data_IF_161303889296
#
_entry.id   IF_161303889296
#
_cell.length_a   1.000
_cell.length_b   1.000
_cell.length_c   1.000
_cell.angle_alpha   90.00
_cell.angle_beta   90.00
_cell.angle_gamma   90.00
#
_symmetry.space_group_name_H-M   'P 1'
#
loop_
_entity.id
_entity.type
_entity.pdbx_description
1 polymer ?
2 water ?
#
# COMPACT_ATOMS: atom_id res chain seq x y z
N UNK A 1 -20.50 1.18 -2.99
CA UNK A 1 -20.75 0.81 -4.44
C UNK A 1 -20.11 -0.54 -4.61
N UNK A 2 -18.87 -1.04 -4.53
CA UNK A 2 -18.77 -2.54 -4.70
C UNK A 2 -17.39 -2.91 -4.15
N UNK A 3 -17.13 -4.21 -4.07
CA UNK A 3 -15.81 -4.64 -3.58
C UNK A 3 -15.44 -5.85 -4.41
N UNK A 4 -14.18 -6.15 -4.23
CA UNK A 4 -13.66 -7.33 -4.89
C UNK A 4 -12.53 -7.94 -4.08
N UNK A 5 -12.43 -9.22 -4.27
CA UNK A 5 -11.41 -10.08 -3.68
C UNK A 5 -10.13 -9.78 -4.47
N UNK A 6 -8.94 -9.59 -3.81
CA UNK A 6 -7.77 -9.27 -4.68
C UNK A 6 -6.71 -10.26 -4.28
N UNK A 7 -5.56 -10.36 -4.95
CA UNK A 7 -4.71 -11.49 -4.48
C UNK A 7 -3.51 -11.10 -3.60
N UNK A 8 -3.06 -12.09 -2.83
CA UNK A 8 -1.96 -12.06 -1.87
C UNK A 8 -0.79 -12.92 -2.30
N UNK A 9 0.39 -12.35 -2.56
CA UNK A 9 1.52 -13.22 -2.90
C UNK A 9 2.30 -13.23 -1.57
N UNK A 10 2.32 -14.41 -0.93
CA UNK A 10 3.12 -14.55 0.26
C UNK A 10 3.10 -13.44 1.24
N UNK A 11 2.03 -12.71 1.53
CA UNK A 11 1.91 -11.62 2.46
C UNK A 11 2.86 -10.48 2.16
N UNK A 12 3.39 -10.45 0.94
CA UNK A 12 4.31 -9.37 0.55
C UNK A 12 3.71 -8.35 -0.39
N UNK A 13 3.03 -8.89 -1.33
CA UNK A 13 2.33 -8.35 -2.42
C UNK A 13 0.84 -8.62 -2.42
N UNK A 14 0.09 -7.54 -2.44
CA UNK A 14 -1.41 -7.57 -2.53
C UNK A 14 -1.73 -6.80 -3.84
N UNK A 15 -2.20 -7.64 -4.78
CA UNK A 15 -2.41 -7.09 -6.12
C UNK A 15 -3.75 -7.50 -6.69
N UNK A 16 -4.37 -6.74 -7.63
CA UNK A 16 -5.67 -7.38 -8.02
C UNK A 16 -6.03 -6.90 -9.40
N UNK A 17 -7.24 -7.06 -9.87
CA UNK A 17 -7.54 -6.56 -11.21
C UNK A 17 -8.21 -5.22 -11.42
N UNK A 18 -8.01 -4.72 -12.66
CA UNK A 18 -8.46 -3.56 -13.37
C UNK A 18 -8.47 -3.83 -14.89
N UNK A 19 -9.27 -3.14 -15.68
CA UNK A 19 -9.42 -3.26 -17.12
C UNK A 19 -9.19 -1.98 -17.87
N UNK A 20 -8.50 -1.95 -18.98
CA UNK A 20 -8.32 -0.63 -19.62
C UNK A 20 -8.68 -0.81 -21.09
N UNK A 21 -9.18 0.17 -21.80
CA UNK A 21 -9.47 0.00 -23.21
C UNK A 21 -10.93 -0.27 -23.47
N UNK A 22 -11.36 -0.27 -24.70
CA UNK A 22 -12.62 -0.58 -25.38
C UNK A 22 -12.17 -1.46 -26.51
N UNK A 23 -12.51 -2.69 -26.55
CA UNK A 23 -12.96 -3.62 -25.56
C UNK A 23 -11.78 -3.78 -24.56
N UNK A 24 -12.10 -4.07 -23.34
CA UNK A 24 -11.17 -4.15 -22.24
C UNK A 24 -10.05 -5.18 -22.14
N UNK A 25 -8.82 -4.69 -22.03
CA UNK A 25 -7.57 -5.46 -21.80
C UNK A 25 -7.39 -5.47 -20.24
N UNK A 26 -7.31 -6.62 -19.57
CA UNK A 26 -7.27 -6.83 -18.12
C UNK A 26 -5.86 -7.00 -17.61
N UNK A 27 -5.55 -6.34 -16.50
CA UNK A 27 -4.24 -6.25 -15.87
C UNK A 27 -4.30 -6.40 -14.35
N UNK A 28 -3.32 -6.96 -13.78
CA UNK A 28 -3.06 -7.18 -12.37
C UNK A 28 -2.25 -6.02 -11.89
N UNK A 29 -2.76 -5.18 -11.00
CA UNK A 29 -2.01 -4.01 -10.56
C UNK A 29 -1.95 -4.09 -9.05
N UNK A 30 -0.79 -3.58 -8.54
CA UNK A 30 -0.58 -3.50 -7.08
C UNK A 30 -1.45 -2.29 -6.66
N UNK A 31 -2.26 -2.54 -5.69
CA UNK A 31 -3.10 -1.49 -5.06
C UNK A 31 -2.33 -0.71 -4.07
N UNK A 32 -1.67 0.38 -4.41
CA UNK A 32 -0.74 1.15 -3.60
C UNK A 32 -1.12 2.50 -3.04
N UNK A 33 -1.29 2.50 -1.67
CA UNK A 33 -1.68 3.67 -0.90
C UNK A 33 -0.51 4.61 -0.68
N UNK A 34 0.71 4.17 -0.97
CA UNK A 34 1.93 4.91 -0.78
C UNK A 34 2.47 5.61 -2.00
N UNK A 35 1.70 5.58 -3.07
CA UNK A 35 1.95 6.25 -4.32
C UNK A 35 0.59 6.66 -4.93
N UNK A 36 0.59 7.63 -5.84
CA UNK A 36 -0.52 8.14 -6.57
C UNK A 36 -0.41 7.90 -8.08
N UNK A 37 0.62 7.34 -8.72
CA UNK A 37 0.42 7.22 -10.19
C UNK A 37 -0.26 5.94 -10.67
N UNK A 38 -0.66 5.88 -11.96
CA UNK A 38 -1.27 4.70 -12.58
C UNK A 38 -0.40 4.36 -13.79
N UNK A 39 0.10 3.12 -13.89
CA UNK A 39 0.89 2.86 -15.12
C UNK A 39 0.74 1.39 -15.34
N UNK A 40 1.02 0.90 -16.52
CA UNK A 40 0.84 -0.50 -16.95
C UNK A 40 1.93 -0.78 -17.97
N UNK A 41 2.35 -2.05 -18.07
CA UNK A 41 3.37 -2.48 -19.03
C UNK A 41 2.70 -2.05 -20.34
N UNK A 42 3.39 -1.52 -21.33
CA UNK A 42 2.64 -1.15 -22.59
C UNK A 42 3.41 -1.67 -23.79
N UNK A 43 2.78 -1.81 -24.96
CA UNK A 43 3.57 -2.26 -26.08
C UNK A 43 4.56 -1.23 -26.60
N UNK A 44 5.05 -0.24 -25.85
CA UNK A 44 6.02 0.75 -26.26
C UNK A 44 7.25 0.36 -25.48
N UNK A 45 7.06 -0.70 -24.71
CA UNK A 45 8.16 -1.17 -23.87
C UNK A 45 8.68 -2.52 -24.38
N UNK A 46 10.03 -2.54 -24.34
CA UNK A 46 10.74 -3.75 -24.75
C UNK A 46 11.84 -4.09 -23.76
N UNK A 47 11.89 -3.56 -22.55
CA UNK A 47 12.93 -3.93 -21.57
C UNK A 47 12.66 -5.41 -21.36
N UNK A 48 13.30 -6.19 -20.53
CA UNK A 48 13.02 -7.58 -20.24
C UNK A 48 11.84 -7.86 -19.31
N UNK A 49 11.61 -6.92 -18.37
CA UNK A 49 10.56 -6.83 -17.38
C UNK A 49 9.20 -6.75 -18.04
N UNK A 50 9.16 -5.85 -19.00
CA UNK A 50 8.11 -5.57 -19.97
C UNK A 50 7.83 -6.78 -20.84
N UNK A 51 8.86 -7.55 -21.24
CA UNK A 51 8.66 -8.77 -21.99
C UNK A 51 7.85 -9.87 -21.28
N UNK A 52 7.93 -10.00 -19.97
CA UNK A 52 7.20 -11.10 -19.33
C UNK A 52 5.90 -10.61 -18.67
N UNK A 53 5.57 -9.35 -18.84
CA UNK A 53 4.32 -8.84 -18.24
C UNK A 53 3.22 -8.69 -19.26
N UNK A 54 2.00 -8.35 -18.83
CA UNK A 54 0.92 -8.31 -19.84
C UNK A 54 0.94 -6.97 -20.48
N UNK A 55 1.25 -6.79 -21.76
CA UNK A 55 1.36 -5.44 -22.25
C UNK A 55 0.04 -4.86 -22.80
N UNK A 56 -0.07 -3.56 -22.48
CA UNK A 56 -1.22 -2.75 -22.90
C UNK A 56 -0.90 -2.20 -24.32
N UNK A 57 -1.77 -2.47 -25.27
CA UNK A 57 -1.71 -2.08 -26.66
C UNK A 57 -2.75 -1.03 -27.02
N UNK A 58 -2.31 0.22 -27.16
CA UNK A 58 -3.15 1.37 -27.46
C UNK A 58 -3.94 1.42 -28.74
N UNK A 59 -3.52 0.71 -29.77
CA UNK A 59 -4.05 0.57 -31.09
C UNK A 59 -5.28 -0.32 -31.07
N UNK A 60 -5.49 -1.07 -30.00
CA UNK A 60 -6.59 -2.00 -29.99
C UNK A 60 -7.67 -1.57 -29.02
N UNK A 61 -7.67 -0.29 -28.75
CA UNK A 61 -8.69 0.33 -27.85
C UNK A 61 -9.26 1.55 -28.57
N UNK A 62 -10.54 1.42 -28.91
CA UNK A 62 -11.16 2.51 -29.71
C UNK A 62 -11.57 3.76 -28.93
N UNK A 63 -11.20 3.73 -27.65
CA UNK A 63 -11.41 4.80 -26.71
C UNK A 63 -10.05 5.47 -26.34
N UNK A 64 -8.90 5.02 -26.88
CA UNK A 64 -7.65 5.66 -26.50
C UNK A 64 -7.33 6.96 -27.17
N UNK A 65 -6.69 7.81 -26.33
CA UNK A 65 -6.37 9.19 -26.82
C UNK A 65 -4.96 9.43 -26.33
N UNK A 66 -3.94 9.60 -27.17
CA UNK A 66 -2.58 9.81 -26.60
C UNK A 66 -2.25 11.25 -26.24
N UNK A 67 -1.31 11.59 -25.39
CA UNK A 67 -0.66 12.74 -24.83
C UNK A 67 0.87 12.38 -24.94
N UNK A 68 1.63 13.22 -25.64
CA UNK A 68 3.08 12.86 -25.71
C UNK A 68 3.93 13.02 -24.43
N UNK A 69 3.32 13.55 -23.36
CA UNK A 69 4.06 13.79 -22.15
C UNK A 69 4.66 12.49 -21.63
N UNK A 70 5.92 12.58 -21.36
CA UNK A 70 6.65 11.45 -20.85
C UNK A 70 6.66 11.59 -19.33
N UNK A 71 6.97 10.51 -18.62
CA UNK A 71 7.06 10.65 -17.15
C UNK A 71 8.36 9.93 -16.84
N UNK A 72 9.02 10.29 -15.77
CA UNK A 72 10.22 9.63 -15.31
C UNK A 72 9.73 9.44 -13.83
N UNK A 73 9.48 8.16 -13.61
CA UNK A 73 9.01 8.03 -12.23
C UNK A 73 9.86 6.90 -11.66
N UNK A 74 10.62 7.54 -10.74
CA UNK A 74 11.46 6.75 -9.86
C UNK A 74 10.39 6.74 -8.71
N UNK A 75 10.19 5.54 -8.16
CA UNK A 75 9.24 5.27 -7.11
C UNK A 75 9.94 5.07 -5.77
N UNK A 76 11.07 5.74 -5.47
CA UNK A 76 11.66 5.28 -4.16
C UNK A 76 11.95 3.82 -4.71
N UNK A 77 12.92 3.94 -5.63
CA UNK A 77 13.43 2.90 -6.48
C UNK A 77 12.31 1.85 -6.57
N UNK A 78 11.71 1.89 -7.69
CA UNK A 78 11.17 1.60 -8.94
C UNK A 78 11.83 2.91 -9.51
N UNK A 79 12.06 2.85 -10.83
CA UNK A 79 12.66 3.99 -11.55
C UNK A 79 12.60 3.74 -13.08
N UNK A 80 11.32 3.84 -13.49
CA UNK A 80 11.01 3.61 -14.88
C UNK A 80 10.72 4.88 -15.67
N UNK A 81 10.40 4.50 -16.93
CA UNK A 81 10.04 5.49 -17.92
C UNK A 81 8.71 5.20 -18.55
N UNK A 82 8.03 6.30 -18.83
CA UNK A 82 6.67 6.25 -19.44
C UNK A 82 6.23 7.44 -20.31
N UNK A 83 5.07 7.23 -20.93
CA UNK A 83 4.35 8.16 -21.79
C UNK A 83 2.91 8.16 -21.35
N UNK A 84 2.39 9.38 -21.27
CA UNK A 84 1.01 9.65 -20.83
C UNK A 84 0.00 9.50 -21.98
N UNK A 85 -1.16 8.97 -21.63
CA UNK A 85 -2.29 8.78 -22.51
C UNK A 85 -3.56 8.79 -21.67
N UNK A 86 -4.68 8.67 -22.28
CA UNK A 86 -6.05 8.64 -21.86
C UNK A 86 -6.96 7.51 -22.45
N UNK A 87 -7.60 6.77 -21.50
CA UNK A 87 -8.54 5.73 -21.97
C UNK A 87 -9.49 5.44 -20.83
N UNK A 88 -10.53 4.65 -21.00
CA UNK A 88 -11.46 4.32 -19.94
C UNK A 88 -10.88 3.26 -19.04
N UNK A 89 -10.80 3.37 -17.72
CA UNK A 89 -10.34 2.44 -16.75
C UNK A 89 -11.46 2.05 -15.78
N UNK A 90 -11.63 0.76 -15.59
CA UNK A 90 -12.59 0.06 -14.77
C UNK A 90 -11.86 -0.62 -13.62
N UNK A 91 -12.39 -0.47 -12.39
CA UNK A 91 -11.86 -1.02 -11.16
C UNK A 91 -12.97 -1.56 -10.26
N UNK A 92 -13.08 -2.85 -9.96
CA UNK A 92 -14.16 -3.20 -9.01
C UNK A 92 -15.46 -2.96 -9.73
N UNK A 93 -15.59 -2.80 -11.05
CA UNK A 93 -16.89 -2.63 -11.67
C UNK A 93 -17.14 -1.25 -12.22
N UNK A 94 -17.70 -1.40 -13.41
CA UNK A 94 -18.11 -0.57 -14.48
C UNK A 94 -17.98 0.90 -14.73
N UNK A 95 -16.94 1.58 -14.28
CA UNK A 95 -16.62 2.96 -14.19
C UNK A 95 -15.77 4.08 -14.69
N UNK A 96 -14.60 4.28 -15.23
CA UNK A 96 -14.00 5.61 -15.48
C UNK A 96 -13.45 6.10 -16.76
N UNK A 97 -14.23 6.93 -17.45
CA UNK A 97 -13.80 7.38 -18.78
C UNK A 97 -12.88 8.55 -18.75
N UNK A 98 -12.00 8.69 -19.70
CA UNK A 98 -11.01 9.74 -19.90
C UNK A 98 -10.04 9.74 -18.73
N UNK A 99 -9.58 8.54 -18.31
CA UNK A 99 -8.71 8.27 -17.26
C UNK A 99 -7.27 8.26 -17.81
N UNK A 100 -6.46 9.15 -17.33
CA UNK A 100 -5.09 9.31 -17.62
C UNK A 100 -4.24 8.18 -17.00
N UNK A 101 -3.58 7.42 -17.91
CA UNK A 101 -2.73 6.31 -17.74
C UNK A 101 -1.33 6.62 -18.25
N UNK A 102 -0.33 5.95 -17.69
CA UNK A 102 1.07 6.01 -18.02
C UNK A 102 1.28 4.68 -18.77
N UNK A 103 1.91 4.72 -19.90
CA UNK A 103 2.17 3.46 -20.63
C UNK A 103 3.68 3.29 -20.47
N UNK A 104 4.26 2.21 -19.99
CA UNK A 104 5.69 2.20 -19.81
C UNK A 104 6.45 2.08 -21.11
N UNK A 105 7.65 2.65 -21.06
CA UNK A 105 8.63 2.68 -22.11
C UNK A 105 9.82 1.83 -21.72
N UNK A 106 10.33 1.85 -20.51
CA UNK A 106 11.46 1.09 -20.05
C UNK A 106 11.17 0.78 -18.58
N UNK A 107 11.15 -0.48 -18.22
CA UNK A 107 10.89 -0.84 -16.84
C UNK A 107 11.86 -1.83 -16.26
N UNK A 108 12.89 -1.47 -15.55
CA UNK A 108 13.84 -2.31 -14.87
C UNK A 108 13.69 -2.16 -13.34
N UNK A 109 14.60 -2.90 -12.69
CA UNK A 109 14.77 -3.04 -11.25
C UNK A 109 14.62 -4.55 -11.08
N UNK A 110 15.42 -5.08 -10.20
CA UNK A 110 15.45 -6.52 -9.89
C UNK A 110 14.31 -6.87 -8.94
N UNK A 111 13.12 -6.42 -9.39
CA UNK A 111 11.75 -6.62 -9.15
C UNK A 111 10.81 -6.25 -10.31
N UNK A 112 10.87 -5.33 -11.24
CA UNK A 112 9.77 -5.38 -12.25
C UNK A 112 9.72 -6.75 -12.92
N UNK A 113 10.68 -7.44 -13.52
CA UNK A 113 10.66 -8.74 -14.12
C UNK A 113 9.86 -9.79 -13.35
N UNK A 114 10.25 -10.06 -12.09
CA UNK A 114 9.60 -11.07 -11.29
C UNK A 114 8.48 -10.51 -10.42
N UNK A 115 8.17 -9.24 -10.42
CA UNK A 115 6.99 -8.72 -9.67
C UNK A 115 5.80 -9.45 -10.31
N UNK A 116 4.71 -9.67 -9.62
CA UNK A 116 3.55 -10.38 -10.06
C UNK A 116 2.44 -9.50 -10.62
N UNK A 117 2.60 -8.17 -10.57
CA UNK A 117 1.55 -7.30 -11.10
C UNK A 117 2.07 -6.71 -12.43
N UNK A 118 1.17 -6.26 -13.37
CA UNK A 118 1.74 -5.68 -14.61
C UNK A 118 1.99 -4.20 -14.49
N UNK A 119 1.45 -3.58 -13.47
CA UNK A 119 1.60 -2.14 -13.23
C UNK A 119 1.16 -1.84 -11.81
N UNK A 120 1.12 -0.53 -11.55
CA UNK A 120 0.76 0.00 -10.26
C UNK A 120 -0.39 1.05 -10.39
N UNK A 121 -1.39 0.90 -9.51
CA UNK A 121 -2.52 1.80 -9.37
C UNK A 121 -2.32 2.57 -8.04
N UNK A 122 -1.90 3.83 -8.08
CA UNK A 122 -1.68 4.59 -6.88
C UNK A 122 -2.98 5.26 -6.33
N UNK A 123 -3.05 5.06 -4.98
CA UNK A 123 -4.12 5.56 -4.21
C UNK A 123 -3.79 6.72 -3.23
N UNK A 124 -2.61 7.27 -3.25
CA UNK A 124 -2.23 8.42 -2.37
C UNK A 124 -2.90 9.72 -2.93
N UNK A 125 -2.37 10.90 -2.63
CA UNK A 125 -2.93 12.17 -3.04
C UNK A 125 -2.25 12.74 -4.27
N UNK A 126 -2.94 13.58 -5.05
CA UNK A 126 -2.50 14.26 -6.27
C UNK A 126 -1.15 14.94 -6.31
N UNK A 127 -0.73 15.36 -5.14
CA UNK A 127 0.49 15.98 -4.69
C UNK A 127 1.77 15.13 -4.91
N UNK A 128 1.55 13.81 -4.71
CA UNK A 128 2.71 12.93 -4.91
C UNK A 128 2.64 12.25 -6.26
N UNK A 129 1.74 12.58 -7.20
CA UNK A 129 1.63 12.01 -8.52
C UNK A 129 2.82 12.52 -9.36
N UNK A 130 3.66 11.53 -9.77
CA UNK A 130 4.80 12.10 -10.55
C UNK A 130 4.22 12.64 -11.88
N UNK A 131 4.73 13.76 -12.40
CA UNK A 131 4.30 14.43 -13.60
C UNK A 131 2.85 14.91 -13.65
N UNK A 132 2.13 15.01 -12.57
CA UNK A 132 0.77 15.52 -12.44
C UNK A 132 -0.33 14.60 -12.88
N UNK A 133 -0.02 13.30 -12.95
CA UNK A 133 -1.06 12.39 -13.42
C UNK A 133 -2.20 12.46 -12.43
N UNK A 134 -3.42 12.50 -12.92
CA UNK A 134 -4.62 12.47 -12.05
C UNK A 134 -4.77 11.08 -11.48
N UNK A 135 -4.77 10.90 -10.15
CA UNK A 135 -4.95 9.56 -9.55
C UNK A 135 -6.33 9.07 -9.92
N UNK A 136 -6.56 7.76 -9.98
CA UNK A 136 -7.84 7.12 -10.26
C UNK A 136 -9.03 7.59 -9.42
N UNK A 137 -8.78 7.40 -8.11
CA UNK A 137 -9.73 7.74 -7.09
C UNK A 137 -10.19 9.19 -7.17
N UNK A 138 -9.35 10.14 -7.46
CA UNK A 138 -9.68 11.51 -7.56
C UNK A 138 -10.75 11.73 -8.65
N UNK A 139 -10.68 10.92 -9.73
CA UNK A 139 -11.64 10.97 -10.81
C UNK A 139 -13.01 10.38 -10.49
N UNK A 140 -13.10 9.26 -9.79
CA UNK A 140 -14.33 8.59 -9.38
C UNK A 140 -15.09 9.59 -8.51
N UNK A 141 -14.32 10.37 -7.77
CA UNK A 141 -14.47 11.50 -6.91
C UNK A 141 -15.17 12.62 -7.65
N UNK A 142 -14.47 13.33 -8.49
CA UNK A 142 -14.90 14.37 -9.35
C UNK A 142 -16.11 13.98 -10.21
N UNK A 143 -16.14 12.73 -10.67
CA UNK A 143 -17.24 12.31 -11.56
C UNK A 143 -18.41 11.80 -10.75
N UNK A 144 -18.34 11.88 -9.45
CA UNK A 144 -19.33 11.49 -8.51
C UNK A 144 -19.85 10.11 -8.82
N UNK A 145 -18.92 9.15 -8.83
CA UNK A 145 -19.17 7.74 -9.09
C UNK A 145 -19.44 6.86 -7.87
N UNK A 146 -18.96 7.31 -6.71
CA UNK A 146 -19.10 6.44 -5.53
C UNK A 146 -20.15 7.11 -4.60
N UNK A 147 -20.90 6.31 -3.82
CA UNK A 147 -21.91 6.48 -2.82
C UNK A 147 -21.39 7.32 -1.66
N UNK A 148 -20.15 6.98 -1.34
CA UNK A 148 -19.37 7.63 -0.31
C UNK A 148 -17.94 7.66 -0.93
N UNK A 149 -17.13 8.67 -0.67
CA UNK A 149 -15.79 8.85 -1.16
C UNK A 149 -14.71 8.28 -0.19
N UNK A 150 -14.79 6.98 -0.06
CA UNK A 150 -14.02 6.04 0.68
C UNK A 150 -13.69 4.76 -0.12
N UNK A 151 -12.65 4.10 0.31
CA UNK A 151 -12.13 2.83 -0.13
C UNK A 151 -11.54 2.14 1.14
N UNK A 152 -11.49 0.86 1.27
CA UNK A 152 -10.99 0.25 2.47
C UNK A 152 -10.37 -1.08 2.00
N UNK A 153 -9.49 -1.47 2.89
CA UNK A 153 -8.70 -2.67 2.70
C UNK A 153 -8.63 -3.65 3.87
N UNK A 154 -8.95 -4.89 3.48
CA UNK A 154 -8.85 -6.07 4.30
C UNK A 154 -7.67 -6.84 3.72
N UNK A 155 -6.66 -7.25 4.49
CA UNK A 155 -5.51 -8.03 3.91
C UNK A 155 -5.53 -9.39 4.60
N UNK A 156 -5.30 -10.53 3.98
CA UNK A 156 -5.27 -11.86 4.58
C UNK A 156 -3.84 -12.25 4.99
N UNK A 157 -3.83 -13.28 5.84
CA UNK A 157 -2.57 -13.71 6.44
C UNK A 157 -2.11 -15.06 6.07
N UNK A 158 -0.82 -15.39 6.04
CA UNK A 158 -0.35 -16.72 5.62
C UNK A 158 -0.64 -16.89 4.12
N UNK A 159 -0.88 -15.81 3.37
CA UNK A 159 -1.21 -15.95 1.99
C UNK A 159 -2.52 -16.58 1.60
N UNK A 160 -3.44 -16.56 2.56
CA UNK A 160 -4.73 -17.18 2.26
C UNK A 160 -5.36 -16.19 1.30
N UNK A 161 -6.48 -16.64 0.78
CA UNK A 161 -7.25 -15.76 -0.12
C UNK A 161 -8.24 -15.03 0.78
N UNK A 162 -8.88 -13.97 0.28
CA UNK A 162 -9.77 -13.31 1.24
C UNK A 162 -9.31 -11.87 1.33
N UNK A 163 -8.32 -11.38 0.60
CA UNK A 163 -8.06 -9.92 0.70
C UNK A 163 -9.09 -9.28 -0.23
N UNK A 164 -9.55 -8.11 0.13
CA UNK A 164 -10.56 -7.27 -0.41
C UNK A 164 -10.26 -5.81 -0.49
N UNK A 165 -10.75 -5.12 -1.54
CA UNK A 165 -10.56 -3.66 -1.69
C UNK A 165 -12.08 -3.30 -1.87
N UNK A 166 -12.53 -2.41 -1.03
CA UNK A 166 -13.94 -2.00 -1.00
C UNK A 166 -13.94 -0.58 -1.54
N UNK A 167 -14.71 -0.11 -2.50
CA UNK A 167 -14.59 1.27 -2.98
C UNK A 167 -15.94 1.96 -2.72
N UNK A 168 -16.04 3.14 -2.14
CA UNK A 168 -17.31 3.80 -1.90
C UNK A 168 -18.15 3.17 -0.84
N UNK A 169 -17.77 2.14 -0.09
CA UNK A 169 -18.36 1.41 1.02
C UNK A 169 -17.22 0.79 1.87
N UNK A 170 -17.43 0.30 3.04
CA UNK A 170 -16.70 -0.34 4.08
C UNK A 170 -17.32 -1.74 4.10
N UNK A 171 -16.61 -2.80 4.43
CA UNK A 171 -17.22 -4.13 4.50
C UNK A 171 -17.14 -4.43 6.01
N UNK A 172 -18.29 -4.48 6.53
CA UNK A 172 -18.76 -4.69 7.87
C UNK A 172 -18.50 -6.08 8.42
N UNK A 173 -18.35 -7.06 7.54
CA UNK A 173 -18.06 -8.43 7.96
C UNK A 173 -16.55 -8.56 8.17
N UNK A 174 -15.74 -7.50 7.93
CA UNK A 174 -14.32 -7.54 8.15
C UNK A 174 -13.69 -6.89 9.33
N UNK A 175 -14.47 -6.48 10.30
CA UNK A 175 -13.70 -5.89 11.43
C UNK A 175 -14.57 -6.19 12.63
N UNK A 176 -14.01 -6.00 13.80
CA UNK A 176 -14.66 -6.21 15.07
C UNK A 176 -14.41 -4.89 15.84
N UNK A 177 -15.30 -4.62 16.80
CA UNK A 177 -15.10 -3.45 17.63
C UNK A 177 -15.40 -2.27 16.74
N UNK A 178 -14.99 -1.13 17.21
CA UNK A 178 -15.20 0.19 16.70
C UNK A 178 -14.17 0.74 15.75
N UNK A 179 -14.63 1.61 14.86
CA UNK A 179 -13.72 2.29 13.96
C UNK A 179 -13.07 3.42 14.76
N UNK A 180 -11.73 3.36 14.74
CA UNK A 180 -10.85 4.32 15.41
C UNK A 180 -10.29 5.29 14.35
N UNK A 181 -10.83 6.52 14.35
CA UNK A 181 -10.44 7.55 13.41
C UNK A 181 -9.27 8.44 13.80
N UNK A 182 -8.51 8.95 12.84
CA UNK A 182 -7.42 9.88 13.03
C UNK A 182 -7.36 10.58 11.67
N UNK A 183 -7.07 11.85 11.72
CA UNK A 183 -6.99 12.65 10.54
C UNK A 183 -5.58 12.64 9.99
N UNK A 184 -5.67 12.87 8.69
CA UNK A 184 -4.55 13.03 7.79
C UNK A 184 -3.88 14.35 8.18
N UNK A 185 -2.63 14.29 8.56
CA UNK A 185 -1.71 15.29 9.02
C UNK A 185 -1.09 15.90 7.79
N UNK A 186 -1.07 15.23 6.63
CA UNK A 186 -0.56 15.78 5.39
C UNK A 186 -1.13 14.83 4.33
N UNK A 187 -1.61 15.54 3.34
CA UNK A 187 -2.23 15.19 2.09
C UNK A 187 -1.18 15.12 0.98
N UNK A 188 -0.31 14.14 1.15
CA UNK A 188 0.79 13.62 0.38
C UNK A 188 0.46 12.13 0.26
N UNK A 189 1.04 11.38 1.18
CA UNK A 189 0.81 9.98 1.40
C UNK A 189 -0.41 10.11 2.34
N UNK A 190 -0.85 8.94 2.76
CA UNK A 190 -1.91 8.90 3.74
C UNK A 190 -1.11 8.94 5.03
N UNK A 191 -0.69 10.13 5.47
CA UNK A 191 0.04 10.30 6.67
C UNK A 191 -0.78 10.51 7.92
N UNK A 192 -0.52 9.93 9.09
CA UNK A 192 -1.28 10.16 10.32
C UNK A 192 -0.29 10.47 11.41
N UNK A 193 -0.66 11.02 12.55
CA UNK A 193 0.29 11.25 13.61
C UNK A 193 0.08 10.26 14.77
N UNK A 194 1.19 9.91 15.35
CA UNK A 194 1.37 8.98 16.44
C UNK A 194 1.77 9.87 17.65
N UNK A 195 0.96 9.59 18.67
CA UNK A 195 1.11 10.26 19.93
C UNK A 195 2.09 9.55 20.83
N UNK A 196 2.26 8.25 20.64
CA UNK A 196 3.27 7.60 21.49
C UNK A 196 3.47 6.14 21.08
N UNK A 197 4.68 5.67 21.44
CA UNK A 197 4.96 4.26 21.30
C UNK A 197 5.13 3.79 22.78
N UNK A 198 4.63 2.60 22.94
CA UNK A 198 4.54 1.77 24.09
C UNK A 198 4.99 0.35 23.77
N UNK A 199 5.68 -0.31 24.71
CA UNK A 199 6.11 -1.70 24.51
C UNK A 199 5.56 -2.31 25.83
N UNK A 200 4.67 -3.24 25.90
CA UNK A 200 4.03 -3.80 27.05
C UNK A 200 3.21 -2.90 27.98
N UNK A 201 2.64 -1.83 27.46
CA UNK A 201 1.85 -0.84 28.13
C UNK A 201 2.71 0.28 28.65
N UNK A 202 3.97 0.38 28.26
CA UNK A 202 4.98 1.29 28.63
C UNK A 202 5.64 2.07 27.51
N UNK A 203 5.93 3.33 27.66
CA UNK A 203 6.61 4.17 26.65
C UNK A 203 7.88 3.66 25.98
N UNK A 204 8.34 4.26 24.87
CA UNK A 204 9.58 3.79 24.22
C UNK A 204 10.12 4.54 23.01
N UNK A 205 9.62 5.72 22.60
CA UNK A 205 10.16 6.41 21.44
C UNK A 205 9.51 7.65 20.84
N UNK A 206 8.25 8.02 21.09
CA UNK A 206 7.65 9.18 20.45
C UNK A 206 7.42 10.44 21.25
N UNK A 207 4.57 12.20 20.41
CA UNK A 207 4.91 13.61 20.77
C UNK A 207 5.44 14.21 19.46
N UNK A 208 5.29 13.36 18.42
CA UNK A 208 5.77 13.71 17.11
C UNK A 208 6.41 12.56 16.34
N UNK A 209 5.47 11.72 15.92
CA UNK A 209 5.85 10.60 15.05
C UNK A 209 4.73 10.77 14.03
N UNK A 210 5.04 10.48 12.80
CA UNK A 210 4.11 10.53 11.70
C UNK A 210 4.19 9.08 11.20
N UNK A 211 3.18 8.56 10.55
CA UNK A 211 3.25 7.22 10.01
C UNK A 211 2.53 7.24 8.65
N UNK A 212 3.25 6.72 7.61
CA UNK A 212 2.54 6.75 6.32
C UNK A 212 1.77 5.43 6.39
N UNK A 213 0.56 5.32 5.87
CA UNK A 213 -0.23 4.07 5.92
C UNK A 213 -0.14 3.61 4.47
N UNK A 214 0.76 2.70 4.19
CA UNK A 214 1.14 2.10 2.96
C UNK A 214 0.90 0.63 2.69
N UNK A 215 0.03 0.24 1.77
CA UNK A 215 -0.21 -1.12 1.35
C UNK A 215 0.94 -1.68 0.46
N UNK A 216 1.66 -0.70 -0.13
CA UNK A 216 2.81 -1.00 -0.95
C UNK A 216 3.98 -1.50 -0.09
N UNK A 217 4.10 -1.30 1.19
CA UNK A 217 5.18 -1.75 1.99
C UNK A 217 4.77 -3.04 2.72
N UNK A 218 5.68 -4.05 2.68
CA UNK A 218 5.25 -5.32 3.29
C UNK A 218 5.47 -5.41 4.77
N UNK A 219 6.28 -4.54 5.27
CA UNK A 219 6.72 -4.30 6.60
C UNK A 219 6.21 -3.19 7.50
N UNK A 220 6.54 -3.16 8.79
CA UNK A 220 6.25 -2.02 9.69
C UNK A 220 7.72 -1.47 9.70
N UNK A 221 7.87 -0.18 9.57
CA UNK A 221 9.23 0.35 9.52
C UNK A 221 9.36 1.34 10.62
N UNK A 222 10.45 1.40 11.36
CA UNK A 222 10.61 2.42 12.41
C UNK A 222 11.75 3.40 12.12
N UNK A 223 11.66 4.55 12.74
CA UNK A 223 12.66 5.58 12.66
C UNK A 223 14.05 5.02 12.86
N UNK A 224 15.02 5.31 12.00
CA UNK A 224 16.37 4.88 11.93
C UNK A 224 17.05 4.68 13.29
N UNK A 225 17.00 5.66 14.19
CA UNK A 225 17.60 5.58 15.50
C UNK A 225 16.98 4.57 16.46
N UNK A 226 15.66 4.75 16.65
CA UNK A 226 14.90 3.88 17.52
C UNK A 226 14.84 2.45 17.04
N UNK A 227 15.09 2.07 15.77
CA UNK A 227 14.99 0.68 15.35
C UNK A 227 15.68 -0.19 16.42
N UNK A 228 16.92 0.14 16.66
CA UNK A 228 17.74 -0.53 17.67
C UNK A 228 17.20 -0.88 19.03
N UNK A 229 16.51 -0.02 19.80
CA UNK A 229 15.98 -0.31 21.12
C UNK A 229 14.82 -1.31 21.02
N UNK A 230 14.13 -1.25 19.88
CA UNK A 230 13.01 -2.15 19.64
C UNK A 230 13.64 -3.52 19.42
N UNK A 231 14.73 -3.59 18.65
CA UNK A 231 15.46 -4.79 18.34
C UNK A 231 15.90 -5.41 19.68
N UNK A 232 16.58 -4.56 20.42
CA UNK A 232 16.99 -4.93 21.78
C UNK A 232 15.88 -5.43 22.67
N UNK A 233 14.65 -5.09 22.42
CA UNK A 233 13.47 -5.50 23.11
C UNK A 233 12.96 -6.89 22.89
N UNK A 234 12.76 -7.34 21.63
CA UNK A 234 12.23 -8.70 21.45
C UNK A 234 13.30 -9.78 21.46
N UNK A 235 14.54 -9.32 21.32
CA UNK A 235 15.72 -10.15 21.33
C UNK A 235 16.24 -10.52 19.97
N UNK A 236 15.73 -9.86 18.94
CA UNK A 236 16.12 -10.17 17.56
C UNK A 236 17.63 -9.98 17.40
N UNK A 237 18.33 -10.69 16.51
CA UNK A 237 19.80 -10.49 16.33
C UNK A 237 20.04 -10.72 14.80
N UNK A 238 20.96 -9.97 14.17
CA UNK A 238 21.17 -10.17 12.74
C UNK A 238 21.45 -11.65 12.41
N UNK A 239 20.75 -12.20 11.42
CA UNK A 239 21.05 -13.60 11.07
C UNK A 239 22.02 -13.49 9.91
N UNK A 240 20.79 -14.46 6.40
CA UNK A 240 20.74 -13.65 5.18
C UNK A 240 20.37 -12.19 5.43
N UNK A 241 20.71 -11.75 6.66
CA UNK A 241 20.55 -10.39 7.13
C UNK A 241 19.17 -10.05 7.67
N UNK A 242 18.45 -11.05 8.14
CA UNK A 242 17.13 -10.86 8.69
C UNK A 242 17.36 -10.79 10.20
N UNK A 243 16.46 -10.18 10.93
CA UNK A 243 16.57 -10.13 12.37
C UNK A 243 15.63 -11.27 12.74
N UNK A 244 16.20 -12.30 13.31
CA UNK A 244 15.45 -13.48 13.65
C UNK A 244 15.59 -13.57 15.16
N UNK A 245 14.87 -14.51 15.71
CA UNK A 245 14.88 -14.75 17.15
C UNK A 245 14.27 -16.15 17.37
N UNK A 246 14.64 -16.74 18.51
CA UNK A 246 14.15 -18.11 18.69
C UNK A 246 12.66 -18.26 18.68
N UNK A 247 12.10 -19.27 18.00
CA UNK A 247 10.63 -19.43 18.20
C UNK A 247 10.61 -19.98 19.60
N UNK A 248 9.67 -20.62 20.30
CA UNK A 248 10.04 -21.03 21.69
C UNK A 248 10.02 -19.77 22.55
N UNK A 249 10.21 -18.53 22.20
CA UNK A 249 10.40 -17.37 23.06
C UNK A 249 9.36 -16.28 22.81
N UNK A 250 8.51 -16.47 21.87
CA UNK A 250 7.48 -15.89 21.09
C UNK A 250 6.09 -15.57 21.64
N UNK A 251 5.67 -16.25 22.69
CA UNK A 251 4.35 -16.04 23.31
C UNK A 251 4.52 -15.09 24.48
N UNK A 252 5.78 -14.98 24.87
CA UNK A 252 6.28 -14.15 25.95
C UNK A 252 7.01 -12.92 25.45
N UNK A 253 6.93 -12.66 24.14
CA UNK A 253 7.56 -11.47 23.52
C UNK A 253 6.65 -10.25 23.66
N UNK A 254 7.14 -9.01 23.70
CA UNK A 254 6.38 -7.82 23.84
C UNK A 254 5.32 -7.44 22.82
N UNK A 255 4.29 -6.77 23.31
CA UNK A 255 3.19 -6.18 22.62
C UNK A 255 3.63 -4.73 22.41
N UNK A 256 3.52 -4.23 21.23
CA UNK A 256 3.92 -2.91 20.74
C UNK A 256 2.56 -2.24 20.60
N UNK A 257 2.40 -0.94 20.89
CA UNK A 257 1.13 -0.26 20.76
C UNK A 257 1.54 1.19 20.45
N UNK A 258 0.65 1.76 19.64
CA UNK A 258 0.80 3.12 19.10
C UNK A 258 -0.41 3.90 19.64
N UNK A 259 -0.03 5.10 20.12
CA UNK A 259 -1.12 5.91 20.66
C UNK A 259 -1.41 6.85 19.51
N UNK A 260 -2.55 6.69 18.90
CA UNK A 260 -3.10 7.44 17.77
C UNK A 260 -4.49 8.04 18.13
N UNK A 261 -4.57 9.33 18.36
CA UNK A 261 -5.80 10.04 18.80
C UNK A 261 -6.30 9.64 20.20
N UNK A 262 -5.42 9.41 21.22
CA UNK A 262 -5.96 8.98 22.51
C UNK A 262 -6.15 7.51 22.65
N UNK A 263 -6.18 6.70 21.57
CA UNK A 263 -6.30 5.26 21.72
C UNK A 263 -4.95 4.63 21.35
N UNK A 264 -4.62 3.70 22.21
CA UNK A 264 -3.36 2.94 22.12
C UNK A 264 -3.71 1.65 21.46
N UNK A 265 -3.31 1.43 20.22
CA UNK A 265 -3.66 0.19 19.49
C UNK A 265 -2.44 -0.75 19.42
N UNK A 266 -2.73 -1.97 19.88
CA UNK A 266 -1.76 -3.02 19.99
C UNK A 266 -1.40 -3.68 18.67
N UNK A 267 -0.20 -4.23 18.80
CA UNK A 267 0.40 -5.01 17.69
C UNK A 267 1.14 -6.18 18.29
N UNK A 268 0.56 -7.35 18.47
CA UNK A 268 1.12 -8.53 19.06
C UNK A 268 2.24 -9.18 18.26
N UNK A 269 3.12 -9.94 18.90
CA UNK A 269 4.24 -10.63 18.27
C UNK A 269 3.81 -11.54 17.15
N UNK A 270 2.62 -12.08 17.23
CA UNK A 270 1.91 -12.94 16.34
C UNK A 270 1.72 -12.26 15.00
N UNK A 271 1.69 -10.95 15.09
CA UNK A 271 1.55 -10.05 14.01
C UNK A 271 2.91 -9.55 13.52
N UNK A 272 3.89 -9.17 14.30
CA UNK A 272 5.12 -8.67 13.71
C UNK A 272 6.20 -9.72 13.44
N UNK A 273 5.90 -10.96 13.79
CA UNK A 273 6.80 -12.08 13.64
C UNK A 273 6.27 -13.05 12.62
N UNK A 274 7.15 -13.33 11.64
CA UNK A 274 6.71 -14.35 10.66
C UNK A 274 7.57 -15.60 10.93
N UNK A 275 6.74 -16.58 11.25
CA UNK A 275 7.07 -17.95 11.65
C UNK A 275 6.70 -18.64 10.33
N UNK A 276 7.79 -18.92 9.66
CA UNK A 276 7.75 -19.54 8.34
C UNK A 276 8.62 -20.78 8.50
N UNK A 277 8.38 -21.60 9.45
CA UNK A 277 8.71 -22.89 9.94
C UNK A 277 10.04 -23.31 10.52
N UNK A 278 10.05 -23.05 11.86
CA UNK A 278 11.11 -23.38 12.80
C UNK A 278 11.99 -22.15 12.92
N UNK A 279 11.69 -21.23 12.03
CA UNK A 279 12.35 -19.97 11.79
C UNK A 279 11.37 -18.84 12.06
N UNK A 280 11.76 -17.87 12.85
CA UNK A 280 10.92 -16.77 13.22
C UNK A 280 11.67 -15.53 12.82
N UNK A 281 11.19 -14.88 11.80
CA UNK A 281 11.88 -13.66 11.41
C UNK A 281 11.11 -12.48 11.97
N UNK A 282 11.87 -11.41 12.22
CA UNK A 282 11.20 -10.18 12.75
C UNK A 282 10.77 -9.31 11.58
N UNK A 283 9.45 -9.26 11.25
CA UNK A 283 9.10 -8.42 10.11
C UNK A 283 9.10 -6.95 10.47
N UNK A 284 10.08 -6.25 10.95
CA UNK A 284 10.19 -4.87 11.35
C UNK A 284 11.49 -4.35 10.69
N UNK A 285 11.44 -3.14 10.15
CA UNK A 285 12.74 -2.73 9.57
C UNK A 285 12.88 -1.25 9.83
N UNK A 286 13.95 -0.67 9.37
CA UNK A 286 14.37 0.70 9.46
C UNK A 286 13.67 1.68 8.54
N UNK A 287 13.20 2.83 8.95
CA UNK A 287 12.50 3.75 8.00
C UNK A 287 13.41 4.32 6.94
N UNK A 288 13.09 4.10 5.65
CA UNK A 288 13.86 4.47 4.50
C UNK A 288 13.51 5.76 3.81
N UNK A 289 12.25 6.15 3.74
CA UNK A 289 11.86 7.44 3.10
C UNK A 289 12.18 8.59 4.05
N UNK A 290 12.63 9.70 3.50
CA UNK A 290 12.97 10.94 4.20
C UNK A 290 11.76 11.64 4.79
N UNK A 291 11.86 12.10 6.04
CA UNK A 291 10.78 12.79 6.73
C UNK A 291 10.77 14.26 6.35
N UNK A 292 9.66 14.80 5.86
CA UNK A 292 9.82 16.26 5.50
C UNK A 292 9.48 17.16 6.68
N UNK A 293 9.48 16.67 7.90
CA UNK A 293 9.23 17.06 9.26
C UNK A 293 10.26 16.36 10.14
N UNK A 294 9.88 15.42 10.99
CA UNK A 294 10.58 14.60 11.94
C UNK A 294 10.25 13.12 11.82
N UNK A 295 11.21 12.21 11.80
CA UNK A 295 11.08 10.78 11.55
C UNK A 295 9.77 10.08 12.04
N UNK A 296 9.45 9.37 10.97
CA UNK A 296 8.40 8.61 10.44
C UNK A 296 8.46 7.13 10.61
N UNK A 297 7.27 6.56 10.68
CA UNK A 297 7.12 5.11 10.76
C UNK A 297 6.45 4.74 9.44
N UNK A 298 6.51 3.56 8.86
CA UNK A 298 5.75 3.26 7.67
C UNK A 298 4.89 2.10 8.17
N UNK A 299 3.57 2.19 8.05
CA UNK A 299 2.73 1.07 8.55
C UNK A 299 2.42 0.20 7.35
N UNK A 300 3.28 -0.70 6.98
CA UNK A 300 3.06 -1.49 5.81
C UNK A 300 2.19 -2.68 6.18
N UNK A 301 2.23 -3.70 5.34
CA UNK A 301 1.40 -4.89 5.54
C UNK A 301 1.33 -5.46 6.92
N UNK A 302 2.34 -5.45 7.74
CA UNK A 302 2.17 -6.03 9.11
C UNK A 302 1.12 -5.36 9.99
N UNK A 303 0.85 -4.05 9.91
CA UNK A 303 -0.16 -3.32 10.64
C UNK A 303 -1.50 -3.58 10.00
N UNK A 304 -1.59 -3.45 8.69
CA UNK A 304 -2.72 -3.60 7.82
C UNK A 304 -3.22 -5.02 7.90
N UNK A 305 -2.44 -6.09 8.13
CA UNK A 305 -3.12 -7.35 8.30
C UNK A 305 -3.76 -7.36 9.69
N UNK A 306 -3.28 -6.57 10.70
CA UNK A 306 -3.91 -6.62 12.01
C UNK A 306 -5.14 -5.68 11.98
N UNK A 307 -5.06 -4.54 11.34
CA UNK A 307 -6.15 -3.58 11.26
C UNK A 307 -6.91 -3.43 9.96
N UNK A 308 -8.24 -3.66 9.84
CA UNK A 308 -8.94 -3.34 8.61
C UNK A 308 -8.75 -1.79 8.51
N UNK A 309 -8.52 -1.25 7.32
CA UNK A 309 -8.18 0.18 7.08
C UNK A 309 -9.11 1.00 6.27
N UNK A 310 -9.63 2.14 6.68
CA UNK A 310 -10.63 2.86 5.85
C UNK A 310 -9.98 4.14 5.35
N UNK A 311 -10.09 4.61 4.10
CA UNK A 311 -9.29 5.81 3.78
C UNK A 311 -10.35 6.83 3.54
N UNK A 312 -10.48 7.95 4.20
CA UNK A 312 -11.61 8.85 3.92
C UNK A 312 -11.23 10.18 3.30
N UNK A 313 -11.57 10.38 2.00
CA UNK A 313 -11.17 11.54 1.29
C UNK A 313 -12.19 12.66 1.44
N UNK A 314 -13.41 12.39 1.93
CA UNK A 314 -14.18 13.67 2.01
C UNK A 314 -13.78 14.26 3.37
N UNK A 315 -13.49 13.43 4.39
CA UNK A 315 -13.10 14.04 5.65
C UNK A 315 -11.63 14.00 5.96
N UNK A 316 -10.78 13.61 5.01
CA UNK A 316 -9.34 13.55 5.29
C UNK A 316 -8.98 12.81 6.56
N UNK A 317 -9.27 11.53 6.65
CA UNK A 317 -8.89 10.80 7.83
C UNK A 317 -8.81 9.32 7.53
N UNK A 318 -8.11 8.55 8.30
CA UNK A 318 -7.93 7.11 8.07
C UNK A 318 -8.50 6.43 9.28
N UNK A 319 -9.11 5.27 9.15
CA UNK A 319 -9.70 4.71 10.39
C UNK A 319 -9.23 3.29 10.53
N UNK A 320 -9.05 2.81 11.78
CA UNK A 320 -8.59 1.44 11.97
C UNK A 320 -9.65 0.78 12.87
N UNK A 321 -9.81 -0.49 12.59
CA UNK A 321 -10.75 -1.32 13.35
C UNK A 321 -10.01 -2.68 13.29
N UNK A 322 -10.10 -3.42 14.35
CA UNK A 322 -9.45 -4.72 14.45
C UNK A 322 -9.88 -5.66 13.34
N UNK A 323 -8.94 -6.27 12.63
CA UNK A 323 -9.38 -7.13 11.50
C UNK A 323 -9.96 -8.44 11.99
N UNK A 324 -10.94 -8.95 11.31
CA UNK A 324 -11.63 -10.21 11.63
C UNK A 324 -11.20 -11.05 10.41
#
# INVERSE_FOLDING_TARGET
RVTEQMKNEADTEYYGVISIGTPPESFKVIFDTGSSNLWVSSSHCSAQACSNHNKFKPRQSSTYVETGKTVDLTYGTGGMRGILGQDTVSVGGGSDPNQELGESQTEPGPFQAAAPFDGILGLAYPSIAAAGAVPVFDNMGSQSLVEKDLFSFYLSGGGANGSEVMLGGVDNSHYTGSIHWIPVTAEKYWQVALDGITVNGQTAACEGCQAIVDTGTSKIVAPVSALANIMKDIGASENQGEMMGNCASVQSLPDITFTINGVKQPLPPSAYIEGDQAFCTSGLGSSGVPSNTSELWIFGDVFLRNYYTIYDRTNNKVGFAPAA
#
